data_IF_359156892847
#
_entry.id   IF_359156892847
#
_cell.length_a   1.000
_cell.length_b   1.000
_cell.length_c   1.000
_cell.angle_alpha   90.00
_cell.angle_beta   90.00
_cell.angle_gamma   90.00
#
_symmetry.space_group_name_H-M   'P 1'
#
loop_
_entity.id
_entity.type
_entity.pdbx_description
1 polymer ?
#
# COMPACT_ATOMS: atom_id res chain seq x y z
N UNK A 1 17.60 -4.08 -26.07
CA UNK A 1 17.94 -3.66 -25.03
C UNK A 1 19.66 -4.41 -25.08
N UNK A 2 20.06 -3.98 -25.56
CA UNK A 2 21.30 -4.86 -25.77
C UNK A 2 22.49 -4.05 -24.46
N UNK A 3 22.36 -5.05 -23.58
CA UNK A 3 24.10 -4.63 -22.22
C UNK A 3 24.93 -4.11 -23.04
N UNK A 4 25.17 -2.35 -22.80
CA UNK A 4 26.60 -1.69 -22.48
C UNK A 4 26.66 -1.60 -20.94
N UNK A 5 26.63 -2.91 -20.06
CA UNK A 5 27.13 -2.75 -18.84
C UNK A 5 28.52 -2.54 -19.28
N UNK A 6 29.08 -0.99 -19.60
CA UNK A 6 30.50 -0.21 -19.18
C UNK A 6 30.28 -0.74 -17.27
N UNK A 7 31.18 -1.00 -17.19
CA UNK A 7 31.99 -1.42 -15.67
C UNK A 7 32.88 0.60 -15.54
N UNK A 8 31.91 1.27 -15.46
CA UNK A 8 32.77 2.41 -15.24
C UNK A 8 32.34 3.01 -13.85
N UNK A 9 33.28 3.64 -13.35
CA UNK A 9 33.76 3.87 -11.97
C UNK A 9 32.79 4.67 -11.59
N UNK A 10 32.44 6.06 -12.37
CA UNK A 10 30.80 6.64 -12.36
C UNK A 10 30.68 6.68 -13.59
N UNK A 11 28.90 7.13 -13.49
CA UNK A 11 28.07 7.06 -14.91
C UNK A 11 28.18 8.63 -14.90
N UNK A 12 28.22 9.59 -14.61
CA UNK A 12 28.22 11.22 -14.99
C UNK A 12 29.32 12.26 -14.44
N UNK A 13 29.65 12.51 -15.35
CA UNK A 13 30.62 13.49 -15.50
C UNK A 13 30.44 14.50 -14.88
N UNK A 14 31.25 15.57 -13.91
CA UNK A 14 31.09 17.12 -13.94
C UNK A 14 32.43 17.44 -14.19
N UNK A 15 32.05 18.41 -14.63
CA UNK A 15 33.25 19.48 -15.44
C UNK A 15 32.93 21.03 -14.91
N UNK A 16 33.53 21.66 -14.50
CA UNK A 16 34.17 23.16 -14.39
C UNK A 16 34.76 23.92 -15.54
N UNK A 17 34.26 24.50 -16.14
CA UNK A 17 35.86 24.71 -17.17
C UNK A 17 35.91 26.92 -16.64
N UNK A 18 36.78 27.33 -16.49
CA UNK A 18 37.56 28.62 -16.35
C UNK A 18 37.81 29.19 -17.91
N UNK A 19 36.58 30.36 -18.66
CA UNK A 19 37.14 30.46 -20.08
C UNK A 19 38.35 31.60 -19.56
N UNK A 20 38.90 32.10 -18.83
CA UNK A 20 39.58 33.36 -18.42
C UNK A 20 40.93 33.26 -19.20
N UNK A 21 41.27 32.02 -19.22
CA UNK A 21 42.71 32.17 -20.14
C UNK A 21 42.60 31.89 -21.62
N UNK A 22 41.47 31.52 -22.06
CA UNK A 22 41.82 31.22 -23.62
C UNK A 22 42.00 33.75 -24.51
N UNK A 23 41.65 34.31 -23.95
CA UNK A 23 41.75 35.64 -24.19
C UNK A 23 43.28 36.01 -24.19
N UNK A 24 43.84 35.39 -23.42
CA UNK A 24 45.88 36.27 -23.15
C UNK A 24 46.90 35.76 -23.97
N UNK A 25 46.61 34.54 -24.68
CA UNK A 25 47.74 34.19 -25.75
C UNK A 25 47.83 34.65 -27.09
N UNK A 26 47.31 35.35 -27.77
CA UNK A 26 47.71 36.06 -28.96
C UNK A 26 48.08 36.91 -29.01
N UNK A 27 49.06 37.70 -28.79
CA UNK A 27 49.54 38.99 -28.60
C UNK A 27 50.83 38.70 -29.16
N UNK A 28 51.32 37.31 -30.45
CA UNK A 28 52.85 37.42 -30.97
C UNK A 28 52.79 36.72 -32.35
N UNK A 29 53.40 37.79 -33.34
CA UNK A 29 53.27 37.54 -34.69
C UNK A 29 53.59 35.98 -35.25
N UNK A 30 53.32 34.74 -35.29
CA UNK A 30 52.94 33.84 -36.07
C UNK A 30 51.70 33.70 -37.38
N UNK A 31 52.36 33.69 -38.20
CA UNK A 31 51.33 32.99 -39.47
C UNK A 31 50.13 32.23 -38.68
N UNK A 32 49.39 32.20 -38.35
CA UNK A 32 48.53 30.82 -38.13
C UNK A 32 47.79 30.49 -39.39
N UNK A 33 47.73 29.47 -39.76
CA UNK A 33 46.49 28.71 -40.48
C UNK A 33 45.45 28.09 -39.66
N UNK A 34 44.19 29.10 -39.91
CA UNK A 34 43.21 28.89 -39.31
C UNK A 34 42.28 28.10 -39.86
N UNK A 35 41.96 26.72 -38.92
CA UNK A 35 40.67 25.79 -39.03
C UNK A 35 39.69 25.97 -38.64
N UNK A 36 38.49 26.54 -38.94
CA UNK A 36 37.25 26.55 -38.90
C UNK A 36 36.70 25.41 -38.37
N UNK A 37 36.55 24.37 -37.70
CA UNK A 37 35.81 23.21 -37.69
C UNK A 37 34.35 23.29 -37.57
N UNK A 38 34.02 23.10 -38.89
CA UNK A 38 32.36 23.45 -38.82
C UNK A 38 31.25 22.71 -37.43
N UNK A 39 31.92 21.60 -37.39
CA UNK A 39 31.23 20.60 -36.18
C UNK A 39 32.01 19.72 -35.59
N UNK A 40 32.64 19.74 -34.33
CA UNK A 40 32.84 19.01 -33.37
C UNK A 40 31.99 18.24 -32.48
N UNK A 41 32.04 16.96 -32.51
CA UNK A 41 30.82 15.96 -31.50
C UNK A 41 31.97 15.61 -30.57
N UNK A 42 31.91 16.51 -29.31
CA UNK A 42 33.01 15.10 -28.35
C UNK A 42 31.96 14.03 -28.13
N UNK A 43 32.43 12.97 -28.29
CA UNK A 43 31.79 11.87 -27.55
C UNK A 43 32.94 11.60 -25.95
N UNK A 44 31.87 11.48 -25.44
CA UNK A 44 31.99 11.24 -23.81
C UNK A 44 31.24 9.84 -23.52
N UNK A 45 32.27 8.46 -22.79
CA UNK A 45 32.00 7.53 -22.55
C UNK A 45 31.07 7.36 -21.60
N UNK A 46 30.37 8.64 -20.76
CA UNK A 46 29.59 8.82 -20.02
C UNK A 46 28.42 8.86 -20.38
N UNK A 47 27.31 8.22 -19.42
CA UNK A 47 25.38 8.55 -20.05
C UNK A 47 25.42 10.05 -19.82
N UNK A 48 25.76 10.36 -18.77
CA UNK A 48 25.88 12.10 -18.81
C UNK A 48 26.56 12.76 -18.18
N UNK A 49 27.22 13.79 -18.94
CA UNK A 49 28.05 14.92 -18.98
C UNK A 49 27.48 16.66 -18.59
N UNK A 50 27.57 16.99 -17.33
CA UNK A 50 27.44 18.17 -16.99
C UNK A 50 28.78 18.91 -17.06
N UNK A 51 28.71 20.05 -17.70
CA UNK A 51 29.99 21.55 -18.13
C UNK A 51 29.35 22.40 -17.48
N UNK A 52 29.99 23.16 -16.54
CA UNK A 52 29.50 24.64 -16.10
C UNK A 52 30.79 25.05 -16.56
N UNK A 53 30.41 26.65 -17.01
CA UNK A 53 31.14 27.73 -17.48
C UNK A 53 30.85 28.97 -17.23
N UNK A 54 32.18 29.64 -16.72
CA UNK A 54 31.22 30.91 -16.66
C UNK A 54 31.93 31.83 -17.98
N UNK A 55 30.81 32.86 -17.95
CA UNK A 55 30.98 33.70 -19.21
C UNK A 55 31.12 35.34 -18.68
N UNK A 56 32.40 35.84 -18.49
CA UNK A 56 33.09 37.15 -18.39
C UNK A 56 31.73 38.23 -18.88
N UNK A 57 31.68 38.16 -19.78
CA UNK A 57 30.85 38.60 -20.76
C UNK A 57 29.50 38.91 -20.02
N UNK A 58 28.53 37.80 -19.81
CA UNK A 58 27.41 37.72 -19.24
C UNK A 58 27.42 37.98 -17.80
N UNK A 59 28.27 37.49 -17.25
CA UNK A 59 28.32 37.24 -15.74
C UNK A 59 27.27 36.40 -15.61
N UNK A 60 27.16 35.07 -15.91
CA UNK A 60 26.20 34.34 -16.08
C UNK A 60 27.28 32.35 -16.15
N UNK A 61 26.87 31.48 -15.36
CA UNK A 61 26.84 30.80 -15.16
C UNK A 61 26.40 29.75 -16.62
N UNK A 62 27.39 29.21 -17.81
CA UNK A 62 26.41 28.49 -18.40
C UNK A 62 26.16 26.59 -18.31
N UNK A 63 25.49 25.89 -18.01
CA UNK A 63 25.22 25.06 -17.68
C UNK A 63 24.87 23.78 -18.65
N UNK A 64 26.00 23.29 -19.34
CA UNK A 64 25.39 22.49 -20.26
C UNK A 64 25.61 20.98 -20.46
N UNK A 65 24.22 20.27 -20.71
CA UNK A 65 24.29 18.80 -20.31
C UNK A 65 24.63 18.28 -21.54
N UNK A 66 25.00 16.92 -21.92
CA UNK A 66 25.38 15.95 -22.98
C UNK A 66 25.10 14.78 -22.31
N UNK A 67 23.81 14.17 -23.30
CA UNK A 67 23.46 12.65 -22.75
C UNK A 67 23.27 12.20 -24.22
N UNK A 68 23.65 10.88 -23.99
CA UNK A 68 23.26 10.16 -25.57
C UNK A 68 21.04 9.64 -25.29
N UNK A 69 20.53 10.00 -26.88
CA UNK A 69 19.09 10.18 -26.71
C UNK A 69 18.63 8.65 -26.66
N UNK A 70 19.79 7.52 -27.16
CA UNK A 70 19.06 6.08 -26.57
C UNK A 70 18.73 6.23 -25.13
N UNK A 71 19.60 6.26 -24.31
CA UNK A 71 19.40 6.65 -22.43
C UNK A 71 18.57 7.46 -21.89
N UNK A 72 17.98 8.34 -22.54
CA UNK A 72 17.66 9.95 -21.91
C UNK A 72 16.50 10.04 -23.00
N UNK A 73 15.63 10.05 -22.74
CA UNK A 73 14.64 11.37 -23.28
C UNK A 73 14.63 12.81 -22.58
N UNK A 74 14.80 13.56 -23.61
CA UNK A 74 14.98 15.29 -23.51
C UNK A 74 13.93 16.06 -22.16
N UNK A 75 12.76 15.33 -22.34
CA UNK A 75 11.77 15.79 -20.96
C UNK A 75 13.03 15.28 -19.81
N UNK A 76 13.07 14.38 -19.50
CA UNK A 76 13.79 13.66 -18.11
C UNK A 76 15.11 14.33 -17.89
N UNK A 77 15.88 15.15 -19.02
CA UNK A 77 16.88 16.05 -19.14
C UNK A 77 16.47 17.52 -18.49
N UNK A 78 15.34 18.00 -18.93
CA UNK A 78 14.77 19.11 -18.28
C UNK A 78 14.27 19.29 -17.46
N UNK A 79 14.06 18.00 -16.97
CA UNK A 79 13.29 17.85 -15.23
C UNK A 79 14.39 18.34 -14.03
N UNK A 80 15.83 17.35 -15.12
CA UNK A 80 16.96 17.49 -13.91
C UNK A 80 17.68 18.44 -13.63
N UNK A 81 17.47 19.50 -14.94
CA UNK A 81 17.95 20.73 -14.79
C UNK A 81 16.89 21.46 -14.11
N UNK A 82 16.06 21.49 -14.28
CA UNK A 82 14.80 22.04 -13.72
C UNK A 82 15.28 21.98 -12.01
N UNK A 83 15.27 20.46 -11.75
CA UNK A 83 16.07 20.46 -10.01
C UNK A 83 16.65 21.07 -9.86
N UNK A 84 17.95 20.97 -10.97
CA UNK A 84 19.32 21.74 -10.32
C UNK A 84 19.31 23.30 -10.02
N UNK A 85 18.28 24.18 -10.92
CA UNK A 85 18.01 25.10 -10.92
C UNK A 85 17.34 25.33 -9.41
N UNK A 86 16.49 24.53 -9.59
CA UNK A 86 15.53 24.75 -7.88
C UNK A 86 16.29 24.86 -6.87
N UNK A 87 17.48 23.84 -6.77
CA UNK A 87 18.55 23.76 -5.66
C UNK A 87 19.29 24.89 -5.59
N UNK A 88 19.82 25.42 -6.86
CA UNK A 88 20.84 26.57 -6.90
C UNK A 88 19.98 27.91 -6.48
N UNK A 89 18.93 28.20 -6.74
CA UNK A 89 18.18 29.21 -6.49
C UNK A 89 18.06 29.18 -4.97
N UNK A 90 17.75 28.55 -4.21
CA UNK A 90 17.63 27.87 -2.58
C UNK A 90 18.90 28.49 -2.19
N UNK A 91 20.19 27.82 -2.81
CA UNK A 91 21.22 28.04 -2.00
C UNK A 91 21.75 29.55 -2.12
N UNK A 92 21.61 30.12 -3.27
CA UNK A 92 21.59 31.92 -3.13
C UNK A 92 21.09 32.36 -2.86
N UNK A 93 19.52 31.75 -2.12
CA UNK A 93 18.97 32.48 -1.71
C UNK A 93 19.20 32.40 -0.42
N UNK A 94 19.44 31.68 0.17
CA UNK A 94 20.21 31.06 1.51
C UNK A 94 20.89 30.20 1.45
N UNK A 95 22.52 30.97 1.95
CA UNK A 95 23.72 30.35 1.95
C UNK A 95 24.01 29.25 3.13
N UNK A 96 23.67 29.87 4.34
CA UNK A 96 23.30 28.93 5.32
C UNK A 96 22.81 27.74 5.85
N UNK A 97 21.48 27.92 4.79
CA UNK A 97 20.70 26.44 5.00
C UNK A 97 21.41 25.46 4.91
N UNK A 98 21.09 24.42 5.70
CA UNK A 98 21.58 22.61 5.74
C UNK A 98 21.30 22.17 4.84
N UNK A 99 21.88 21.16 4.04
CA UNK A 99 21.51 20.59 2.98
C UNK A 99 20.32 19.81 2.74
N UNK A 100 19.82 19.21 4.23
CA UNK A 100 18.57 18.73 4.50
C UNK A 100 17.03 19.59 4.26
N UNK A 101 17.54 20.52 4.01
CA UNK A 101 16.15 22.16 4.51
C UNK A 101 16.09 22.36 3.04
N UNK A 102 16.77 21.63 2.07
CA UNK A 102 16.41 21.81 0.51
C UNK A 102 15.80 21.39 -0.22
N UNK A 103 14.86 21.33 -0.98
CA UNK A 103 13.53 21.10 -1.58
C UNK A 103 14.02 20.65 -3.00
N UNK A 104 13.90 19.23 -3.54
CA UNK A 104 14.42 18.62 -4.76
C UNK A 104 13.72 19.41 -5.70
N UNK A 105 12.19 19.13 -5.48
CA UNK A 105 10.78 19.45 -6.07
C UNK A 105 10.83 20.59 -6.62
N UNK A 106 10.59 21.17 -8.05
CA UNK A 106 10.11 21.88 -8.23
C UNK A 106 8.15 22.65 -8.05
N UNK A 107 7.89 23.45 -7.63
CA UNK A 107 6.62 24.05 -7.60
C UNK A 107 5.75 23.34 -8.57
N UNK A 108 5.47 22.93 -9.64
CA UNK A 108 5.08 22.12 -10.50
C UNK A 108 4.67 20.41 -10.41
N UNK A 109 6.12 20.16 -9.75
CA UNK A 109 5.67 18.78 -9.36
C UNK A 109 5.36 18.68 -8.12
N UNK A 110 5.58 19.46 -7.64
CA UNK A 110 4.55 19.52 -5.82
C UNK A 110 3.14 19.64 -6.06
N UNK A 111 2.60 20.24 -6.78
CA UNK A 111 1.08 20.55 -7.37
C UNK A 111 0.64 19.13 -7.88
N UNK A 112 1.61 18.93 -8.91
CA UNK A 112 1.20 17.30 -9.77
C UNK A 112 0.83 16.36 -8.06
N UNK A 113 1.54 16.54 -7.77
CA UNK A 113 1.70 15.27 -6.56
C UNK A 113 0.52 15.71 -5.77
N UNK A 114 0.39 17.08 -5.27
CA UNK A 114 -1.20 17.52 -4.51
C UNK A 114 -2.70 16.93 -5.38
N UNK A 115 -2.49 17.40 -6.55
CA UNK A 115 -3.22 16.79 -7.27
C UNK A 115 -3.72 15.22 -8.01
N UNK A 116 -2.53 14.36 -7.70
CA UNK A 116 -2.79 13.39 -7.76
C UNK A 116 -3.14 12.39 -6.53
N UNK A 117 -3.21 13.38 -5.02
CA UNK A 117 -3.42 13.17 -4.11
C UNK A 117 -5.13 13.61 -3.38
N UNK A 118 -5.32 14.40 -3.99
CA UNK A 118 -6.70 14.89 -3.61
C UNK A 118 -7.45 14.10 -4.27
N UNK A 119 -7.97 12.80 -3.11
CA UNK A 119 -8.83 12.07 -3.54
C UNK A 119 -9.60 12.01 -2.64
N UNK A 120 -10.10 13.38 -1.72
CA UNK A 120 -11.11 13.90 -0.98
C UNK A 120 -12.48 13.11 -1.79
N UNK A 121 -12.92 12.56 -1.33
CA UNK A 121 -14.70 12.44 -1.69
C UNK A 121 -15.78 12.09 -0.58
N UNK A 122 -16.42 13.18 -0.37
CA UNK A 122 -17.34 12.83 0.67
C UNK A 122 -18.45 11.22 0.16
N UNK A 123 -18.52 10.67 1.28
CA UNK A 123 -19.27 9.37 0.88
C UNK A 123 -20.74 9.50 1.59
N UNK A 124 -22.01 10.93 1.46
CA UNK A 124 -22.90 10.93 1.67
C UNK A 124 -24.06 9.98 2.34
N UNK A 125 -23.56 8.92 1.53
CA UNK A 125 -24.65 7.74 1.73
C UNK A 125 -23.70 6.89 2.13
N UNK A 126 -22.82 6.73 2.78
CA UNK A 126 -22.07 5.93 4.01
C UNK A 126 -22.42 6.86 4.76
N UNK A 127 -22.85 6.51 6.05
CA UNK A 127 -23.01 7.65 7.14
C UNK A 127 -21.36 6.66 7.66
N UNK A 128 -20.92 7.66 7.89
CA UNK A 128 -19.41 7.59 9.06
C UNK A 128 -19.16 6.62 9.70
N UNK A 129 -20.33 6.87 10.08
CA UNK A 129 -20.82 5.82 11.91
C UNK A 129 -21.20 4.59 11.60
N UNK A 130 -21.82 4.15 10.62
CA UNK A 130 -22.59 2.75 9.92
C UNK A 130 -21.20 1.88 10.09
N UNK A 131 -21.57 0.54 10.72
CA UNK A 131 -20.90 -0.77 10.64
C UNK A 131 -21.08 -1.18 8.97
N UNK A 132 -20.15 -2.04 8.74
CA UNK A 132 -20.30 -3.06 7.66
C UNK A 132 -21.71 -3.94 7.74
N UNK A 133 -21.86 -4.43 8.70
CA UNK A 133 -22.93 -5.40 8.93
C UNK A 133 -24.43 -4.58 8.80
N UNK A 134 -24.34 -3.39 9.36
CA UNK A 134 -25.57 -3.00 9.55
C UNK A 134 -25.91 -2.07 8.09
N UNK A 135 -25.07 -1.81 7.24
CA UNK A 135 -25.08 -1.96 5.64
C UNK A 135 -25.40 -2.79 5.02
N UNK A 136 -24.93 -3.99 5.62
CA UNK A 136 -25.95 -5.68 4.92
C UNK A 136 -27.19 -5.70 5.92
N UNK A 137 -27.71 -5.31 6.94
CA UNK A 137 -28.81 -5.33 7.39
C UNK A 137 -29.72 -4.04 6.06
N UNK A 138 -29.31 -3.14 5.77
CA UNK A 138 -30.32 -2.20 5.32
C UNK A 138 -30.39 -2.96 3.84
N UNK A 139 -29.30 -3.26 3.40
CA UNK A 139 -29.50 -4.19 2.08
C UNK A 139 -30.64 -5.20 1.94
N UNK A 140 -30.45 -6.00 3.06
CA UNK A 140 -31.69 -7.16 3.29
C UNK A 140 -32.62 -6.38 3.35
N UNK A 141 -33.17 -5.36 3.65
CA UNK A 141 -34.47 -4.62 3.79
C UNK A 141 -34.89 -4.62 2.32
N UNK A 142 -33.87 -3.90 1.13
CA UNK A 142 -34.24 -3.49 0.57
C UNK A 142 -34.56 -4.68 -0.59
N UNK A 143 -33.62 -5.46 -0.30
CA UNK A 143 -33.53 -6.84 -1.50
C UNK A 143 -33.68 -8.30 -1.12
N UNK A 144 -34.29 -8.26 0.67
CA UNK A 144 -34.73 -9.31 1.31
C UNK A 144 -34.66 -10.83 0.13
N UNK A 145 -35.41 -10.97 -0.38
CA UNK A 145 -35.46 -12.30 -1.14
C UNK A 145 -34.79 -12.83 -2.53
N UNK A 146 -33.57 -11.48 -2.93
CA UNK A 146 -32.49 -11.78 -3.63
C UNK A 146 -31.59 -12.86 -3.35
N UNK A 147 -31.01 -13.49 -4.22
CA UNK A 147 -29.81 -14.41 -3.74
C UNK A 147 -28.55 -13.55 -3.78
N UNK A 148 -27.70 -13.94 -2.43
CA UNK A 148 -26.89 -13.27 -1.68
C UNK A 148 -25.39 -13.97 -1.73
N UNK A 149 -25.74 -15.39 -1.87
CA UNK A 149 -24.48 -16.47 -2.04
C UNK A 149 -25.17 -17.44 -2.72
N UNK A 150 -24.19 -17.99 -3.31
CA UNK A 150 -24.19 -19.55 -3.93
C UNK A 150 -22.53 -19.76 -3.99
N UNK A 151 -22.74 -20.94 -3.79
CA UNK A 151 -21.77 -22.11 -3.07
C UNK A 151 -22.38 -23.48 -3.56
N UNK A 152 -21.15 -23.66 -4.72
CA UNK A 152 -21.69 -25.14 -5.40
C UNK A 152 -23.31 -25.13 -5.80
N UNK A 153 -24.52 -26.23 -5.07
CA UNK A 153 -25.87 -26.24 -5.08
C UNK A 153 -26.68 -25.33 -3.93
N UNK A 154 -26.09 -25.01 -3.30
CA UNK A 154 -26.68 -23.98 -1.97
C UNK A 154 -26.89 -22.68 -2.69
N UNK A 155 -27.61 -21.93 -1.87
CA UNK A 155 -28.15 -20.55 -2.66
C UNK A 155 -28.68 -20.08 -1.54
N UNK A 156 -28.03 -19.06 -1.55
CA UNK A 156 -29.07 -18.12 0.06
C UNK A 156 -29.34 -16.94 -0.22
N UNK A 157 -30.63 -16.57 0.11
CA UNK A 157 -30.99 -15.26 -0.50
C UNK A 157 -30.46 -14.34 0.71
N UNK A 158 -30.91 -13.08 0.94
CA UNK A 158 -30.30 -11.73 1.67
C UNK A 158 -30.73 -12.18 3.01
N UNK A 159 -32.31 -12.55 3.11
CA UNK A 159 -32.82 -12.74 4.26
C UNK A 159 -32.26 -13.88 5.09
N UNK A 160 -32.25 -15.25 4.54
CA UNK A 160 -31.76 -16.22 5.17
C UNK A 160 -30.11 -16.33 5.49
N UNK A 161 -30.05 -15.70 4.28
CA UNK A 161 -27.90 -15.13 4.96
C UNK A 161 -28.07 -14.61 6.17
N UNK A 162 -28.98 -13.17 6.13
CA UNK A 162 -28.66 -12.38 7.69
C UNK A 162 -29.66 -12.90 8.39
N UNK A 163 -30.94 -13.43 8.38
CA UNK A 163 -31.32 -14.74 9.83
C UNK A 163 -30.27 -15.53 10.49
N UNK A 164 -29.55 -16.70 9.48
CA UNK A 164 -28.78 -17.36 9.97
C UNK A 164 -27.32 -16.47 10.82
N UNK A 165 -26.83 -15.57 10.05
CA UNK A 165 -25.68 -14.71 11.04
C UNK A 165 -26.02 -13.95 12.26
N UNK A 166 -27.25 -13.52 12.21
CA UNK A 166 -27.63 -12.88 13.32
C UNK A 166 -28.12 -14.44 14.64
N UNK A 167 -29.10 -15.30 14.97
CA UNK A 167 -28.79 -16.49 14.92
C UNK A 167 -27.27 -16.98 15.72
N UNK A 168 -26.22 -16.91 14.72
CA UNK A 168 -25.02 -17.48 15.17
C UNK A 168 -24.49 -16.47 16.31
N UNK A 169 -24.71 -15.19 15.67
CA UNK A 169 -24.06 -14.60 16.22
C UNK A 169 -24.67 -14.05 17.51
N UNK A 170 -25.73 -14.41 17.96
CA UNK A 170 -26.38 -14.81 19.27
C UNK A 170 -26.06 -15.44 20.04
N UNK A 171 -25.56 -16.72 19.89
CA UNK A 171 -25.18 -18.10 20.54
C UNK A 171 -23.86 -18.01 20.66
N UNK A 172 -23.12 -16.85 19.59
CA UNK A 172 -21.64 -15.98 20.35
C UNK A 172 -22.03 -15.65 21.40
N UNK A 173 -22.47 -14.51 21.60
CA UNK A 173 -22.49 -13.81 22.74
C UNK A 173 -23.52 -14.71 24.06
N UNK A 174 -23.97 -16.08 23.88
CA UNK A 174 -24.60 -16.38 24.92
C UNK A 174 -23.75 -17.36 25.55
N UNK A 175 -22.66 -18.12 24.62
CA UNK A 175 -21.23 -18.48 25.28
C UNK A 175 -19.91 -18.01 25.69
N UNK A 176 -19.92 -16.76 25.52
CA UNK A 176 -18.93 -16.23 25.70
C UNK A 176 -18.86 -14.64 25.89
N UNK A 177 -18.66 -13.83 27.06
CA UNK A 177 -19.20 -11.90 26.18
C UNK A 177 -18.22 -11.64 25.92
N UNK A 178 -18.72 -10.97 24.78
CA UNK A 178 -18.15 -10.27 23.95
C UNK A 178 -17.66 -8.87 24.04
N UNK A 179 -16.79 -8.42 23.71
CA UNK A 179 -16.49 -7.22 23.77
C UNK A 179 -15.97 -6.33 22.39
N UNK A 180 -16.17 -4.92 21.84
CA UNK A 180 -15.52 -4.44 21.23
C UNK A 180 -14.02 -4.98 21.26
N UNK A 181 -13.68 -5.12 19.94
CA UNK A 181 -12.59 -5.58 19.50
C UNK A 181 -11.80 -7.18 20.20
N UNK A 182 -12.74 -7.74 21.02
CA UNK A 182 -12.30 -9.16 20.91
C UNK A 182 -12.31 -9.60 19.97
N UNK A 183 -11.72 -11.16 19.96
CA UNK A 183 -11.47 -11.66 18.23
C UNK A 183 -11.78 -12.95 18.38
N UNK A 184 -12.43 -13.76 17.50
CA UNK A 184 -13.10 -14.64 16.82
C UNK A 184 -12.16 -15.09 15.87
N UNK A 185 -11.80 -16.26 15.66
CA UNK A 185 -10.92 -17.12 14.46
C UNK A 185 -11.86 -18.07 13.86
N UNK A 186 -11.18 -17.83 12.56
CA UNK A 186 -11.66 -18.75 11.50
C UNK A 186 -11.02 -19.61 10.80
N UNK A 187 -11.17 -21.13 11.34
CA UNK A 187 -10.32 -22.07 10.33
C UNK A 187 -10.98 -22.83 9.79
N UNK A 188 -11.68 -22.15 8.38
CA UNK A 188 -12.83 -22.84 7.78
C UNK A 188 -12.17 -23.50 5.77
N UNK A 189 -12.70 -24.12 5.66
CA UNK A 189 -12.93 -24.38 3.91
C UNK A 189 -13.99 -23.34 3.79
N UNK A 190 -13.26 -23.08 2.48
CA UNK A 190 -14.75 -22.29 1.65
C UNK A 190 -15.99 -22.60 1.68
N UNK A 191 -17.14 -22.02 2.43
CA UNK A 191 -18.39 -22.45 1.80
C UNK A 191 -20.00 -21.45 2.19
N UNK A 192 -20.79 -22.00 2.08
CA UNK A 192 -21.82 -20.65 2.35
C UNK A 192 -21.74 -20.27 3.87
N UNK A 193 -21.36 -21.48 4.91
CA UNK A 193 -20.99 -21.42 6.22
C UNK A 193 -19.82 -20.21 6.32
N UNK A 194 -18.99 -20.27 5.90
CA UNK A 194 -17.87 -19.31 6.08
C UNK A 194 -18.34 -18.00 5.88
N UNK A 195 -19.12 -17.46 5.22
CA UNK A 195 -19.92 -16.17 4.86
C UNK A 195 -20.79 -16.17 6.25
N UNK A 196 -21.71 -16.75 6.36
CA UNK A 196 -21.97 -16.70 7.77
C UNK A 196 -21.69 -16.46 9.17
N UNK A 197 -20.10 -17.26 8.59
CA UNK A 197 -19.72 -17.24 10.34
C UNK A 197 -18.73 -15.28 10.49
N UNK A 198 -18.55 -14.80 9.55
CA UNK A 198 -17.99 -13.60 8.97
C UNK A 198 -18.94 -12.40 9.93
N UNK A 199 -20.01 -12.76 9.29
CA UNK A 199 -21.17 -11.83 9.50
C UNK A 199 -21.84 -11.87 10.58
N UNK A 200 -21.97 -12.95 11.10
CA UNK A 200 -22.31 -13.63 12.99
C UNK A 200 -21.03 -13.11 13.72
N UNK A 201 -19.66 -12.63 13.41
CA UNK A 201 -18.49 -12.72 14.36
C UNK A 201 -19.00 -10.75 14.38
N UNK A 202 -19.15 -10.25 12.94
CA UNK A 202 -19.07 -8.60 12.92
C UNK A 202 -20.49 -8.48 14.06
N UNK A 203 -21.39 -9.26 13.45
CA UNK A 203 -23.08 -8.55 14.18
C UNK A 203 -22.57 -9.33 15.90
N UNK A 204 -22.04 -10.01 16.44
CA UNK A 204 -21.30 -10.34 17.88
C UNK A 204 -21.30 -8.96 18.35
N UNK A 205 -20.06 -8.13 17.48
CA UNK A 205 -19.45 -7.25 18.10
C UNK A 205 -17.78 -7.01 18.17
N UNK A 206 -17.16 -8.60 17.33
CA UNK A 206 -16.09 -9.05 17.04
C UNK A 206 -15.65 -8.63 16.02
N UNK A 207 -14.07 -8.64 16.07
CA UNK A 207 -13.59 -8.84 15.07
C UNK A 207 -12.99 -10.56 14.31
N UNK A 208 -12.79 -10.69 13.13
CA UNK A 208 -12.45 -12.19 13.05
C UNK A 208 -10.86 -12.21 12.69
N UNK A 209 -10.31 -13.38 12.56
CA UNK A 209 -9.10 -13.68 11.86
C UNK A 209 -9.28 -14.91 11.06
N UNK A 210 -9.03 -14.82 9.77
CA UNK A 210 -8.96 -15.88 9.10
C UNK A 210 -7.50 -16.92 9.27
N UNK A 211 -7.70 -17.98 9.78
CA UNK A 211 -7.13 -19.11 9.28
C UNK A 211 -6.86 -19.66 8.48
N UNK A 212 -5.56 -19.62 7.35
CA UNK A 212 -6.02 -20.74 6.40
C UNK A 212 -5.94 -22.48 7.02
N UNK A 213 -6.40 -23.53 6.42
CA UNK A 213 -6.33 -24.26 7.27
C UNK A 213 -5.30 -25.73 6.74
N UNK A 214 -4.82 -25.17 5.22
CA UNK A 214 -3.40 -25.46 4.90
C UNK A 214 -1.88 -25.26 5.50
N UNK A 215 -2.40 -24.40 6.43
CA UNK A 215 -0.63 -23.32 7.04
C UNK A 215 -0.23 -24.96 8.07
N UNK A 216 1.23 -24.90 8.32
CA UNK A 216 1.48 -25.51 9.15
C UNK A 216 1.29 -25.40 10.58
N UNK A 217 1.30 -26.24 11.70
CA UNK A 217 0.62 -26.17 12.83
C UNK A 217 1.24 -25.33 13.22
N UNK A 218 2.42 -25.03 13.64
CA UNK A 218 3.54 -24.28 13.91
C UNK A 218 2.64 -22.34 14.04
N UNK A 219 2.71 -22.73 12.51
CA UNK A 219 1.68 -21.40 12.45
C UNK A 219 0.19 -21.20 12.91
N UNK A 220 -0.14 -22.05 13.30
CA UNK A 220 -2.18 -21.98 13.14
C UNK A 220 -1.33 -21.36 15.26
N UNK A 221 -0.68 -22.24 15.82
CA UNK A 221 -0.14 -22.36 17.07
C UNK A 221 0.13 -20.64 17.14
N UNK A 222 1.33 -20.02 16.44
CA UNK A 222 1.73 -18.89 16.66
C UNK A 222 0.37 -17.92 16.74
N UNK A 223 0.02 -17.69 15.33
CA UNK A 223 -1.81 -16.84 15.24
C UNK A 223 -2.33 -16.56 16.41
N UNK A 224 -3.10 -18.34 17.04
CA UNK A 224 -3.89 -18.58 18.19
C UNK A 224 -3.49 -18.17 19.42
N UNK A 225 -1.81 -18.12 19.62
CA UNK A 225 -1.18 -17.62 20.85
C UNK A 225 -0.99 -15.96 20.78
N UNK A 226 -1.24 -15.61 20.20
CA UNK A 226 -0.64 -13.97 19.51
C UNK A 226 -2.09 -13.38 19.79
N UNK A 227 -2.60 -13.75 19.14
CA UNK A 227 -4.25 -13.14 19.37
C UNK A 227 -4.79 -13.46 20.65
N UNK A 228 -4.66 -14.74 20.95
CA UNK A 228 -5.38 -14.78 22.19
C UNK A 228 -6.87 -15.03 21.99
N UNK A 229 -7.46 -15.03 20.92
CA UNK A 229 -8.81 -15.72 20.77
C UNK A 229 -9.28 -16.77 21.41
N UNK A 230 -10.75 -16.47 21.90
CA UNK A 230 -11.22 -17.15 23.18
C UNK A 230 -12.13 -18.28 22.70
N UNK A 231 -12.55 -18.06 20.85
CA UNK A 231 -13.48 -18.55 20.30
C UNK A 231 -12.68 -18.93 18.99
N UNK A 232 -12.96 -19.97 18.47
CA UNK A 232 -12.85 -20.71 17.42
C UNK A 232 -13.82 -21.45 16.60
N UNK A 233 -14.11 -20.89 15.41
CA UNK A 233 -14.95 -21.74 14.42
C UNK A 233 -14.45 -22.23 12.97
N UNK A 234 -14.61 -23.82 13.14
CA UNK A 234 -14.22 -24.58 12.26
C UNK A 234 -15.21 -25.68 12.12
N UNK A 235 -14.08 -26.18 10.70
CA UNK A 235 -14.86 -27.60 10.34
C UNK A 235 -14.67 -28.80 11.07
N UNK A 236 -15.74 -29.97 11.34
CA UNK A 236 -15.44 -30.60 12.40
C UNK A 236 -14.04 -32.06 12.13
N UNK A 237 -13.71 -31.80 10.53
CA UNK A 237 -12.17 -32.16 10.52
C UNK A 237 -11.21 -31.87 10.96
N UNK A 238 -11.40 -30.69 11.65
CA UNK A 238 -9.85 -29.91 12.04
C UNK A 238 -10.13 -30.00 13.65
N UNK A 239 -11.08 -30.39 14.30
CA UNK A 239 -11.41 -30.37 15.89
C UNK A 239 -10.32 -30.96 16.34
N UNK A 240 -10.01 -32.33 15.98
CA UNK A 240 -8.69 -33.11 16.70
C UNK A 240 -7.72 -32.11 16.24
N UNK A 241 -7.29 -31.83 15.47
CA UNK A 241 -5.74 -30.79 15.06
C UNK A 241 -5.64 -29.79 16.66
N UNK A 242 -7.06 -29.27 16.83
CA UNK A 242 -7.25 -28.03 17.66
C UNK A 242 -7.62 -28.43 19.10
N UNK A 243 -7.92 -29.84 19.94
CA UNK A 243 -8.05 -30.70 20.62
C UNK A 243 -7.07 -29.99 21.98
N UNK A 244 -5.75 -29.31 22.04
CA UNK A 244 -4.89 -29.02 22.73
C UNK A 244 -4.98 -27.87 23.11
N UNK A 245 -5.72 -26.50 22.39
CA UNK A 245 -5.90 -25.63 22.83
C UNK A 245 -6.99 -25.37 23.52
N UNK A 246 -7.35 -24.53 24.83
CA UNK A 246 -7.89 -24.19 25.78
C UNK A 246 -9.36 -23.26 25.38
N UNK A 247 -9.37 -23.20 23.00
CA UNK A 247 -10.51 -22.30 23.66
C UNK A 247 -11.60 -22.68 23.53
N UNK A 248 -13.24 -22.33 23.12
CA UNK A 248 -14.13 -23.09 22.90
C UNK A 248 -14.25 -23.03 20.82
N UNK A 249 -14.64 -23.83 20.73
CA UNK A 249 -14.77 -24.37 19.17
C UNK A 249 -15.63 -24.84 18.89
N UNK A 250 -16.18 -24.25 17.74
CA UNK A 250 -17.82 -24.41 17.48
C UNK A 250 -17.17 -24.86 16.13
N UNK A 251 -17.69 -26.29 15.80
CA UNK A 251 -18.13 -27.11 15.15
C UNK A 251 -19.20 -26.39 13.43
N UNK A 252 -18.37 -25.70 12.50
CA UNK A 252 -19.40 -24.94 11.60
C UNK A 252 -20.44 -26.07 10.76
N UNK A 253 -20.54 -27.25 11.18
CA UNK A 253 -21.51 -27.92 10.34
C UNK A 253 -23.08 -28.34 11.59
N UNK A 254 -22.40 -28.31 12.28
CA UNK A 254 -23.38 -28.62 13.75
C UNK A 254 -23.89 -27.20 13.81
N UNK A 255 -23.49 -25.82 13.01
CA UNK A 255 -24.41 -24.86 13.15
C UNK A 255 -25.52 -24.79 13.05
N UNK A 256 -26.46 -25.48 11.90
CA UNK A 256 -27.34 -25.64 11.69
C UNK A 256 -28.51 -25.94 12.64
N UNK A 257 -28.15 -26.89 13.52
CA UNK A 257 -28.67 -27.15 14.36
C UNK A 257 -28.15 -26.42 16.04
N UNK A 258 -27.17 -25.83 15.81
CA UNK A 258 -27.22 -24.83 17.24
C UNK A 258 -27.94 -23.75 17.52
N UNK A 259 -28.15 -23.14 15.85
CA UNK A 259 -28.68 -21.93 15.51
C UNK A 259 -30.43 -22.20 15.96
N UNK A 260 -31.11 -23.32 15.88
CA UNK A 260 -32.24 -23.47 15.62
C UNK A 260 -32.91 -23.16 17.73
N UNK A 261 -34.05 -22.34 17.00
CA UNK A 261 -34.15 -21.74 18.29
C UNK A 261 -33.88 -20.57 18.64
N UNK A 262 -32.92 -20.02 18.26
CA UNK A 262 -32.31 -18.50 18.69
C UNK A 262 -33.57 -17.30 17.68
N UNK A 263 -33.43 -16.40 18.15
CA UNK A 263 -34.06 -15.34 17.19
C UNK A 263 -33.67 -14.42 16.35
N UNK A 264 -34.50 -14.95 15.19
CA UNK A 264 -34.33 -13.96 13.53
C UNK A 264 -33.66 -13.00 13.43
N UNK A 265 -33.99 -11.80 14.22
CA UNK A 265 -33.93 -10.47 14.26
C UNK A 265 -33.25 -10.04 14.25
N UNK A 266 -32.54 -8.84 13.96
CA UNK A 266 -31.30 -8.10 13.80
C UNK A 266 -31.05 -7.67 15.60
N UNK A 267 -29.64 -7.54 15.65
CA UNK A 267 -29.55 -7.25 17.49
C UNK A 267 -28.98 -5.84 17.20
N UNK A 268 -29.38 -5.14 18.51
CA UNK A 268 -28.52 -4.15 18.28
C UNK A 268 -27.07 -3.85 18.14
N UNK A 269 -26.26 -3.05 17.69
CA UNK A 269 -24.93 -3.23 17.50
C UNK A 269 -23.95 -3.25 18.72
N UNK A 270 -23.11 -3.77 18.81
CA UNK A 270 -22.03 -3.49 20.01
C UNK A 270 -20.85 -2.88 19.70
N UNK A 271 -20.53 -2.52 18.71
CA UNK A 271 -19.18 -2.08 17.84
C UNK A 271 -19.52 -1.03 17.13
N UNK A 272 -18.80 -0.25 17.18
CA UNK A 272 -18.76 0.89 16.00
C UNK A 272 -18.01 0.59 14.78
N UNK A 273 -17.98 1.89 13.75
CA UNK A 273 -17.29 1.98 12.56
C UNK A 273 -15.77 1.93 12.80
N UNK A 274 -15.17 2.70 14.25
CA UNK A 274 -13.99 2.60 14.38
C UNK A 274 -13.00 1.24 15.34
N UNK A 275 -13.69 0.45 15.48
CA UNK A 275 -13.72 -0.92 16.30
C UNK A 275 -12.72 -1.72 15.00
N UNK A 276 -12.24 -3.15 15.27
CA UNK A 276 -11.59 -4.08 14.31
C UNK A 276 -12.85 -4.70 13.73
N UNK A 277 -12.49 -5.15 12.20
CA UNK A 277 -13.33 -5.68 11.43
C UNK A 277 -12.89 -6.92 11.28
N UNK A 278 -11.11 -6.97 11.30
CA UNK A 278 -10.57 -8.87 11.28
C UNK A 278 -9.18 -8.39 11.60
N UNK A 279 -8.23 -9.04 11.82
CA UNK A 279 -7.10 -9.41 11.70
C UNK A 279 -6.67 -10.26 10.69
N UNK A 280 -5.35 -9.80 10.20
CA UNK A 280 -4.62 -10.58 9.31
C UNK A 280 -3.50 -10.89 9.12
N UNK A 281 -2.69 -12.01 9.09
CA UNK A 281 -1.27 -11.99 9.10
C UNK A 281 -0.62 -11.87 7.83
N UNK A 282 0.13 -10.97 8.04
CA UNK A 282 1.25 -11.27 6.72
C UNK A 282 2.61 -11.94 7.33
N UNK A 283 3.36 -12.33 6.28
CA UNK A 283 4.85 -12.90 6.05
C UNK A 283 5.58 -11.44 6.64
N UNK A 284 6.29 -11.68 7.66
CA UNK A 284 7.11 -10.89 8.52
C UNK A 284 8.66 -11.00 7.71
N UNK A 285 9.11 -9.75 7.46
CA UNK A 285 10.13 -9.50 7.19
C UNK A 285 11.46 -10.50 8.23
N UNK A 286 11.07 -10.10 9.42
CA UNK A 286 11.91 -11.18 10.48
C UNK A 286 11.53 -12.87 10.73
N UNK A 287 11.15 -13.29 9.86
CA UNK A 287 10.65 -14.71 9.87
C UNK A 287 9.04 -14.88 10.74
N UNK A 288 8.66 -14.06 11.51
CA UNK A 288 7.60 -14.19 12.48
C UNK A 288 6.02 -13.49 11.58
N UNK A 289 4.68 -13.92 11.53
CA UNK A 289 3.57 -13.49 10.97
C UNK A 289 3.89 -12.12 11.78
N UNK A 290 3.22 -11.27 10.95
CA UNK A 290 2.80 -10.04 11.62
C UNK A 290 1.12 -9.60 11.45
N UNK A 291 0.68 -8.80 12.38
CA UNK A 291 -0.82 -8.56 12.27
C UNK A 291 -0.53 -7.35 11.65
N UNK A 292 -2.08 -7.49 10.92
CA UNK A 292 -2.70 -6.06 10.09
C UNK A 292 -3.90 -6.02 11.06
N UNK A 293 -3.90 -4.80 11.84
CA UNK A 293 -5.44 -3.93 12.23
C UNK A 293 -6.07 -3.78 11.41
#
# INVERSE_FOLDING_TARGET
MKERVTHNLFDWLFAYKDNSILQSEIEGKEKSIDYETKYTVEKFDYPLVVIAYESVETECITIVQKYPGELFESQTIDNILGVANEILSQIVDNPVSQISDLHLLPKKQLQMIEEWNDTATDFPELNTTTTLHELFEEQVEKSSDKIAVVYENVQLTYRELNESANQLARYLRSICYIHPDDLIALLLDKSELMIISILSVWKSGAAYIPIDPSYPDERIQFILQDTKAKVIITNKKYLTRLESYSMIKIDVDSIRSIINGHNKTNMSPMCSCTNLAYIIYTSGTTGKPKSVL
#
